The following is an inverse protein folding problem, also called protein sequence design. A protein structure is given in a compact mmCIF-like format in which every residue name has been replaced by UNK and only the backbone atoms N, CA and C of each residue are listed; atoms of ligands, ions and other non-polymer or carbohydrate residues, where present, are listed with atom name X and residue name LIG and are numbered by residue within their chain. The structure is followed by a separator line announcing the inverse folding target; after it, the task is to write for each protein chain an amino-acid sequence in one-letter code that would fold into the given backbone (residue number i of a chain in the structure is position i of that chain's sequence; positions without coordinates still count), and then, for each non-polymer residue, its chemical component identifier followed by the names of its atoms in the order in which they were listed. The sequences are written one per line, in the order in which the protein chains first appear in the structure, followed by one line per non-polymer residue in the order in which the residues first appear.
data_IF_207083615070
#
_entry.id   IF_207083615070
#
_cell.length_a   1.000
_cell.length_b   1.000
_cell.length_c   1.000
_cell.angle_alpha   90.00
_cell.angle_beta   90.00
_cell.angle_gamma   90.00
#
_symmetry.space_group_name_H-M   'P 1'
#
loop_
_entity.id
_entity.type
_entity.pdbx_description
1 polymer ?
#
# COMPACT_ATOMS: atom_id res chain seq x y z
N UNK A 1 -6.97 -20.90 12.86
CA UNK A 1 -5.83 -20.25 12.77
C UNK A 1 -6.18 -19.31 11.83
N UNK A 2 -6.39 -17.93 11.79
CA UNK A 2 -7.23 -16.88 11.14
C UNK A 2 -5.98 -16.55 10.44
N UNK A 3 -5.94 -16.65 9.25
CA UNK A 3 -4.74 -16.03 8.34
C UNK A 3 -5.09 -14.58 7.88
N UNK A 4 -4.40 -13.44 7.99
CA UNK A 4 -4.60 -12.35 7.08
C UNK A 4 -4.69 -12.77 6.57
N UNK A 5 -5.57 -11.90 4.98
CA UNK A 5 -5.86 -11.76 3.70
C UNK A 5 -4.72 -11.66 3.00
N UNK A 6 -3.81 -10.10 3.55
CA UNK A 6 -3.52 -9.36 3.12
C UNK A 6 -2.09 -10.50 3.09
N UNK A 7 -1.70 -11.06 3.65
CA UNK A 7 -0.75 -11.79 4.15
C UNK A 7 -0.64 -13.21 2.83
N UNK A 8 -1.52 -13.45 3.04
CA UNK A 8 -1.84 -14.95 1.99
C UNK A 8 -1.30 -14.38 0.23
N UNK A 9 -2.57 -13.26 0.13
CA UNK A 9 -2.25 -12.14 -1.61
C UNK A 9 -0.66 -12.74 -1.43
N UNK A 10 0.02 -11.70 -0.25
CA UNK A 10 1.27 -10.96 -0.38
C UNK A 10 1.83 -12.49 -0.61
N UNK A 11 1.95 -13.25 0.19
CA UNK A 11 3.03 -14.75 0.04
C UNK A 11 3.08 -15.45 -1.58
N UNK A 12 1.61 -15.06 -2.17
CA UNK A 12 1.31 -15.81 -3.38
C UNK A 12 1.54 -15.82 -4.23
N UNK A 13 2.12 -13.76 -4.14
CA UNK A 13 2.52 -12.98 -5.72
C UNK A 13 3.70 -12.43 -5.17
N UNK A 14 4.25 -12.23 -4.31
CA UNK A 14 5.93 -12.28 -3.95
C UNK A 14 6.98 -12.89 -4.71
N UNK A 15 6.72 -14.14 -4.82
CA UNK A 15 7.53 -15.10 -5.37
C UNK A 15 7.30 -15.18 -6.90
N UNK A 16 6.28 -14.48 -7.78
CA UNK A 16 5.97 -14.20 -9.01
C UNK A 16 6.22 -12.76 -9.58
N UNK A 17 6.97 -11.90 -8.66
CA UNK A 17 7.57 -10.67 -9.20
C UNK A 17 8.40 -10.61 -10.20
N UNK A 18 8.18 -9.96 -11.12
CA UNK A 18 8.69 -9.73 -12.39
C UNK A 18 9.19 -8.75 -12.58
N UNK A 19 10.65 -8.11 -12.94
CA UNK A 19 10.87 -6.60 -12.98
C UNK A 19 10.73 -6.71 -14.69
N UNK A 20 10.18 -5.66 -15.58
CA UNK A 20 9.23 -5.97 -16.71
C UNK A 20 10.43 -4.59 -17.53
N UNK A 21 11.21 -4.03 -17.03
CA UNK A 21 11.64 -3.22 -17.85
C UNK A 21 12.65 -3.47 -17.66
N UNK A 22 13.83 -2.86 -19.05
CA UNK A 22 15.08 -3.55 -19.86
C UNK A 22 16.33 -2.69 -17.72
N UNK A 23 17.04 -3.40 -18.12
CA UNK A 23 18.54 -3.32 -16.96
C UNK A 23 19.06 -1.87 -17.55
N UNK A 24 19.14 -1.40 -16.70
CA UNK A 24 19.70 -0.07 -16.51
C UNK A 24 19.25 0.97 -17.55
N UNK A 25 17.70 0.91 -17.54
CA UNK A 25 16.69 1.75 -18.47
C UNK A 25 16.62 3.20 -17.53
N UNK A 26 16.00 3.91 -17.55
CA UNK A 26 15.47 5.42 -16.46
C UNK A 26 14.53 4.70 -15.52
N UNK A 27 13.75 3.69 -15.91
CA UNK A 27 12.54 3.03 -15.34
C UNK A 27 13.27 2.13 -14.24
N UNK A 28 14.46 1.00 -14.30
CA UNK A 28 14.90 -0.03 -13.98
C UNK A 28 15.45 0.37 -12.43
N UNK A 29 15.94 1.41 -12.09
CA UNK A 29 15.54 2.24 -10.85
C UNK A 29 14.95 1.78 -9.86
N UNK A 30 13.90 2.48 -10.37
CA UNK A 30 12.15 2.56 -9.79
C UNK A 30 11.51 1.38 -9.89
N UNK A 31 11.81 -0.23 -10.65
CA UNK A 31 11.64 -1.06 -10.41
C UNK A 31 12.26 -2.15 -9.66
N UNK A 32 13.11 -1.77 -9.51
CA UNK A 32 14.36 -2.44 -8.26
C UNK A 32 14.08 -1.57 -6.85
N UNK A 33 13.74 -0.36 -6.29
CA UNK A 33 13.11 -0.28 -5.08
C UNK A 33 12.00 -0.35 -4.91
N UNK A 34 10.68 0.02 -5.97
CA UNK A 34 9.73 -0.77 -5.48
C UNK A 34 9.52 -2.05 -5.17
N UNK A 35 10.28 -3.31 -5.72
CA UNK A 35 10.65 -4.41 -5.50
C UNK A 35 11.19 -4.82 -4.15
N UNK A 36 12.23 -3.99 -3.63
CA UNK A 36 13.05 -3.58 -2.56
C UNK A 36 11.45 -3.26 -1.38
N UNK A 37 11.33 -2.48 -1.67
CA UNK A 37 10.22 -1.87 -0.82
C UNK A 37 9.14 -3.15 -0.64
N UNK A 38 8.74 -3.51 -1.47
CA UNK A 38 7.89 -4.98 -1.22
C UNK A 38 8.41 -5.96 -0.42
N UNK A 39 9.87 -6.18 -0.59
CA UNK A 39 9.79 -7.32 0.23
C UNK A 39 10.47 -7.01 1.37
N UNK A 40 10.42 -5.83 1.84
CA UNK A 40 11.37 -5.32 3.16
C UNK A 40 9.63 -5.53 3.76
N UNK A 41 8.92 -4.74 3.36
CA UNK A 41 7.79 -5.08 4.18
C UNK A 41 7.01 -6.09 4.70
N UNK A 42 6.79 -7.09 3.51
CA UNK A 42 6.58 -8.79 4.09
C UNK A 42 8.02 -8.94 4.72
N UNK A 43 8.89 -8.53 4.55
CA UNK A 43 9.79 -9.72 6.19
C UNK A 43 9.37 -8.87 7.31
N UNK A 44 9.10 -7.55 7.37
CA UNK A 44 8.43 -6.83 8.50
C UNK A 44 7.29 -7.28 9.55
N UNK A 45 6.66 -7.76 7.83
CA UNK A 45 5.14 -8.49 8.42
C UNK A 45 5.19 -9.71 8.80
N UNK A 46 6.11 -10.11 8.60
CA UNK A 46 6.85 -12.12 8.73
C UNK A 46 7.19 -12.01 10.27
N UNK A 47 8.04 -11.02 10.57
CA UNK A 47 8.96 -10.75 11.90
C UNK A 47 7.84 -10.38 13.11
N UNK A 48 7.13 -9.24 12.69
CA UNK A 48 5.89 -8.95 13.54
C UNK A 48 5.17 -9.80 13.64
N UNK A 49 4.79 -10.63 13.11
CA UNK A 49 3.77 -11.86 13.22
C UNK A 49 4.31 -13.20 14.13
N UNK A 50 5.39 -13.35 13.93
CA UNK A 50 6.85 -14.38 14.85
C UNK A 50 7.01 -13.55 16.27
N UNK A 51 6.40 -12.11 16.34
CA UNK A 51 6.52 -11.91 18.02
C UNK A 51 5.12 -11.66 18.45
N UNK A 52 3.70 -11.85 17.74
CA UNK A 52 2.63 -11.89 18.18
C UNK A 52 2.11 -10.75 17.75
N UNK A 53 2.59 -9.91 17.06
CA UNK A 53 2.04 -8.39 16.85
C UNK A 53 1.52 -8.45 15.54
N UNK A 54 0.23 -9.16 15.51
CA UNK A 54 -0.46 -9.27 14.46
C UNK A 54 -1.19 -7.83 13.69
N UNK A 55 -1.19 -6.99 14.59
CA UNK A 55 -1.75 -5.30 14.15
C UNK A 55 -0.73 -4.92 13.09
N UNK A 56 0.53 -4.89 13.70
CA UNK A 56 1.62 -4.24 12.97
C UNK A 56 2.10 -4.89 11.47
N UNK A 57 1.95 -6.59 12.01
CA UNK A 57 1.59 -7.44 10.58
C UNK A 57 1.00 -6.98 9.34
N UNK A 58 -0.39 -7.08 9.99
CA UNK A 58 -1.21 -6.27 8.99
C UNK A 58 -1.40 -5.12 8.22
N UNK A 59 -0.62 -4.43 9.06
CA UNK A 59 -0.55 -2.79 8.73
C UNK A 59 1.07 -3.16 7.20
N UNK A 60 1.97 -3.98 8.00
CA UNK A 60 3.00 -4.12 6.95
C UNK A 60 2.93 -5.06 5.69
N UNK A 61 2.13 -5.88 5.84
CA UNK A 61 1.63 -6.66 4.58
C UNK A 61 0.59 -5.89 3.48
N UNK A 62 -0.16 -5.18 3.95
CA UNK A 62 -0.99 -4.47 3.24
C UNK A 62 -0.49 -3.26 2.64
N UNK A 63 0.75 -2.73 3.41
CA UNK A 63 1.51 -1.33 2.72
C UNK A 63 2.59 -2.09 1.59
N UNK A 64 3.01 -3.23 1.59
CA UNK A 64 3.75 -4.00 0.80
C UNK A 64 3.30 -4.34 -0.51
N UNK A 65 1.45 -4.75 -0.41
CA UNK A 65 0.61 -4.94 -1.41
C UNK A 65 0.26 -3.38 -2.31
N UNK A 66 0.10 -2.52 -1.83
CA UNK A 66 -0.04 -0.98 -1.99
C UNK A 66 1.32 -0.77 -3.13
N UNK A 67 2.36 -0.51 -2.43
CA UNK A 67 4.17 -0.81 -3.16
C UNK A 67 3.74 -1.63 -4.25
N UNK A 68 3.41 -2.88 -4.16
CA UNK A 68 3.28 -3.94 -5.48
C UNK A 68 2.30 -3.43 -6.31
N UNK A 69 1.24 -2.70 -5.90
CA UNK A 69 0.35 -3.04 -7.20
C UNK A 69 0.53 -1.38 -7.73
N UNK A 70 0.96 -0.55 -7.14
CA UNK A 70 1.85 0.82 -7.52
C UNK A 70 2.37 0.90 -8.67
N UNK A 71 3.28 -0.64 -8.44
CA UNK A 71 4.74 -0.90 -9.95
C UNK A 71 4.14 -1.67 -10.54
N UNK A 72 2.67 -2.27 -10.59
CA UNK A 72 2.38 -3.23 -11.79
C UNK A 72 1.47 -2.27 -12.40
N UNK A 73 0.88 -1.43 -11.87
CA UNK A 73 0.16 -0.77 -12.53
C UNK A 73 0.79 0.77 -13.69
N UNK A 74 1.66 1.03 -12.80
CA UNK A 74 2.64 1.78 -13.67
C UNK A 74 3.69 1.09 -14.95
N UNK A 75 3.42 -0.56 -14.80
CA UNK A 75 4.08 -1.18 -15.99
C UNK A 75 5.41 -1.61 -15.66
N UNK A 76 5.81 -1.24 -14.59
CA UNK A 76 7.44 -1.50 -14.48
C UNK A 76 7.44 -2.84 -13.59
N UNK A 77 6.72 -3.36 -12.97
CA UNK A 77 6.34 -4.55 -12.13
C UNK A 77 5.32 -5.71 -12.69
N UNK A 78 5.26 -7.32 -12.70
CA UNK A 78 4.29 -7.66 -12.78
C UNK A 78 4.55 -8.92 -11.89
N UNK A 79 3.40 -9.71 -11.20
CA UNK A 79 3.02 -10.29 -9.98
C UNK A 79 2.12 -11.33 -10.03
N UNK A 80 1.50 -12.14 -11.53
CA UNK A 80 0.33 -12.32 -11.35
C UNK A 80 -0.71 -11.54 -11.71
N UNK A 81 -1.81 -11.95 -11.73
CA UNK A 81 -3.40 -11.52 -11.93
C UNK A 81 -3.61 -10.66 -10.96
N UNK A 82 -4.35 -9.73 -11.25
CA UNK A 82 -5.03 -8.86 -10.32
C UNK A 82 -6.61 -9.50 -10.23
N UNK A 83 -7.25 -9.96 -11.14
CA UNK A 83 -8.54 -9.99 -11.72
C UNK A 83 -8.81 -11.25 -10.45
N UNK A 84 -8.50 -11.22 -9.08
CA UNK A 84 -8.84 -11.79 -8.55
C UNK A 84 -9.90 -11.01 -7.58
N UNK A 85 -10.36 -10.01 -7.51
CA UNK A 85 -11.06 -9.03 -6.99
C UNK A 85 -9.94 -8.61 -5.62
N UNK A 86 -10.26 -7.87 -5.56
CA UNK A 86 -9.59 -7.16 -3.81
C UNK A 86 -11.03 -6.00 -3.81
N UNK A 87 -12.14 -6.63 -2.93
CA UNK A 87 -12.28 -7.01 -2.24
C UNK A 87 -11.39 -7.64 -0.43
N UNK A 88 -10.80 -6.65 -0.07
CA UNK A 88 -10.40 -7.16 1.46
C UNK A 88 -11.61 -7.09 2.13
N UNK A 89 -12.24 -8.44 2.23
CA UNK A 89 -12.83 -8.94 3.70
C UNK A 89 -11.77 -9.43 4.31
N UNK A 90 -11.12 -8.24 5.37
CA UNK A 90 -10.16 -8.87 6.63
C UNK A 90 -11.30 -10.13 7.19
N UNK A 91 -10.59 -11.20 7.17
CA UNK A 91 -11.25 -12.52 8.19
C UNK A 91 -11.12 -11.93 9.52
N UNK A 92 -12.59 -12.24 10.05
CA UNK A 92 -12.87 -12.15 11.50
C UNK A 92 -11.72 -12.07 12.80
N UNK A 93 -11.52 -10.90 13.77
CA UNK A 93 -10.42 -10.79 14.55
C UNK A 93 -10.58 -12.41 15.64
N UNK A 94 -9.46 -12.47 15.93
CA UNK A 94 -9.80 -12.93 17.22
C UNK A 94 -9.22 -11.55 18.25
N UNK A 95 -9.59 -12.45 19.28
CA UNK A 95 -10.17 -11.87 20.33
C UNK A 95 -9.25 -10.53 21.38
N UNK A 96 -8.34 -10.33 21.21
CA UNK A 96 -7.23 -10.15 21.95
C UNK A 96 -6.44 -9.23 21.54
N UNK A 97 -6.98 -7.88 21.43
CA UNK A 97 -6.24 -6.88 21.33
C UNK A 97 -6.99 -5.22 20.84
N UNK A 98 -8.32 -5.31 20.51
CA UNK A 98 -9.23 -4.38 20.19
C UNK A 98 -8.71 -2.54 20.31
N UNK A 99 -8.24 -2.65 21.26
CA UNK A 99 -7.40 -1.17 22.08
C UNK A 99 -6.51 -0.43 20.89
N UNK A 100 -5.45 -1.39 21.08
CA UNK A 100 -4.26 -1.27 20.25
C UNK A 100 -4.71 -1.20 18.90
N UNK A 101 -5.34 -2.12 18.33
CA UNK A 101 -5.94 -1.94 16.79
C UNK A 101 -6.88 -0.74 16.34
N UNK A 102 -7.79 -0.56 17.30
CA UNK A 102 -7.91 0.95 17.10
C UNK A 102 -7.10 2.48 16.89
N UNK A 103 -6.32 1.98 17.93
CA UNK A 103 -5.34 2.83 18.00
C UNK A 103 -4.71 3.50 17.24
N UNK A 104 -3.96 2.19 16.57
CA UNK A 104 -3.45 1.85 15.27
C UNK A 104 -4.34 2.47 13.87
N UNK A 105 -5.38 2.02 13.56
CA UNK A 105 -6.60 1.50 12.59
C UNK A 105 -6.26 3.67 12.63
N UNK A 106 -6.89 4.32 14.07
CA UNK A 106 -7.08 5.52 13.74
C UNK A 106 -5.63 6.42 12.84
N UNK A 107 -4.38 6.17 13.67
CA UNK A 107 -2.86 6.52 13.39
C UNK A 107 -2.93 6.79 12.31
N UNK A 108 -3.33 5.01 11.28
CA UNK A 108 -3.11 4.75 9.66
C UNK A 108 -4.44 5.69 9.10
N UNK A 109 -5.42 5.95 9.49
CA UNK A 109 -6.77 7.16 8.42
C UNK A 109 -6.21 8.52 8.58
N UNK A 110 -5.50 9.35 10.34
CA UNK A 110 -4.57 10.21 9.96
C UNK A 110 -3.57 10.33 8.83
N UNK A 111 -2.78 9.56 8.66
CA UNK A 111 -1.66 9.48 8.09
C UNK A 111 -2.33 9.42 7.10
N UNK A 112 -3.17 8.53 6.06
CA UNK A 112 -3.54 8.72 5.09
C UNK A 112 -4.13 9.76 4.09
N UNK A 113 -4.99 10.46 5.61
CA UNK A 113 -5.49 11.89 5.17
C UNK A 113 -4.81 12.86 4.68
N UNK A 114 -4.14 12.82 6.05
CA UNK A 114 -2.84 13.83 5.45
C UNK A 114 -1.98 13.33 3.78
N UNK A 115 -2.13 12.05 3.69
CA UNK A 115 -1.11 12.19 2.51
C UNK A 115 -1.89 12.94 1.45
N UNK A 116 -2.81 12.33 0.98
CA UNK A 116 -4.16 12.78 0.30
C UNK A 116 -4.09 14.42 -0.09
N UNK A 117 -3.99 14.81 1.18
CA UNK A 117 -4.28 15.97 1.07
C UNK A 117 -2.55 17.02 0.64
N UNK A 118 -1.73 16.34 0.86
CA UNK A 118 -0.23 16.56 0.74
C UNK A 118 0.15 16.64 -0.72
N UNK A 119 -0.25 14.96 -1.31
CA UNK A 119 0.09 15.20 -2.95
C UNK A 119 -0.46 15.43 -3.86
N UNK A 120 0.44 16.11 -5.12
CA UNK A 120 -0.39 16.36 -6.16
C UNK A 120 0.56 15.69 -7.49
N UNK A 121 -0.01 15.17 -8.38
CA UNK A 121 0.37 14.94 -9.79
C UNK A 121 1.49 15.52 -10.07
N UNK A 122 3.36 14.81 -10.12
CA UNK A 122 3.89 16.07 -10.66
C UNK A 122 4.41 16.15 -12.13
N UNK A 123 3.92 15.06 -12.84
CA UNK A 123 4.13 15.72 -14.20
C UNK A 123 2.87 17.01 -15.12
N UNK A 124 3.50 17.06 -16.25
CA UNK A 124 3.24 18.36 -17.06
C UNK A 124 1.41 18.30 -17.22
N UNK A 125 0.47 18.82 -17.33
CA UNK A 125 -0.57 18.82 -17.57
C UNK A 125 -0.92 18.16 -18.87
N UNK A 126 0.13 18.80 -19.77
CA UNK A 126 -0.18 18.28 -20.94
C UNK A 126 0.37 16.61 -21.46
N UNK A 127 0.85 16.73 -20.54
CA UNK A 127 1.74 15.18 -20.36
C UNK A 127 0.89 13.83 -20.33
N UNK A 128 1.37 12.65 -20.97
CA UNK A 128 1.39 11.10 -20.92
C UNK A 128 0.86 11.01 -19.95
N UNK A 129 1.60 11.05 -19.09
CA UNK A 129 1.96 10.36 -17.35
C UNK A 129 1.62 11.19 -16.25
N UNK A 130 0.70 12.35 -17.02
CA UNK A 130 -0.59 13.13 -15.65
C UNK A 130 -1.66 12.41 -15.65
N UNK A 131 -2.33 11.20 -16.14
CA UNK A 131 -3.86 10.42 -16.05
C UNK A 131 -2.78 9.47 -15.56
N UNK A 132 -1.69 8.84 -14.93
CA UNK A 132 -0.72 7.68 -14.47
C UNK A 132 -0.52 8.45 -13.44
N UNK A 133 -0.63 9.71 -12.85
CA UNK A 133 -0.68 9.85 -11.52
C UNK A 133 -1.80 10.56 -11.02
N UNK A 134 -2.49 11.02 -11.68
CA UNK A 134 -3.62 11.26 -11.44
C UNK A 134 -4.53 9.88 -10.69
N UNK A 135 -4.57 8.47 -11.64
CA UNK A 135 -4.82 7.25 -11.20
C UNK A 135 -4.07 7.09 -9.43
N UNK A 136 -3.38 7.36 -9.49
CA UNK A 136 -2.85 6.70 -7.85
C UNK A 136 -3.07 7.53 -6.59
N UNK A 137 -3.15 9.39 -7.58
CA UNK A 137 -3.91 9.92 -6.51
C UNK A 137 -5.47 9.73 -5.72
N UNK A 138 -6.03 8.82 -7.14
CA UNK A 138 -7.41 8.16 -7.16
C UNK A 138 -7.57 7.32 -6.15
N UNK A 139 -6.41 6.32 -6.15
CA UNK A 139 -6.67 5.00 -5.57
C UNK A 139 -6.32 5.80 -4.27
N UNK A 140 -5.59 6.11 -3.57
CA UNK A 140 -4.98 6.55 -2.46
C UNK A 140 -6.20 7.25 -1.69
N UNK A 141 -7.20 7.97 -2.42
CA UNK A 141 -8.22 8.55 -2.02
C UNK A 141 -9.42 7.46 -1.84
N UNK A 142 -9.57 6.70 -2.82
CA UNK A 142 -10.59 5.18 -2.97
C UNK A 142 -10.25 4.85 -1.76
N UNK A 143 -9.21 4.03 -1.32
CA UNK A 143 -8.81 3.25 -0.22
C UNK A 143 -9.02 4.46 1.10
N UNK A 144 -8.63 5.48 1.58
CA UNK A 144 -9.63 6.09 2.31
C UNK A 144 -10.82 6.30 2.28
N UNK A 145 -11.63 6.20 1.57
CA UNK A 145 -13.29 6.09 1.55
C UNK A 145 -13.56 4.93 2.13
N UNK A 146 -12.82 3.85 1.44
CA UNK A 146 -13.39 2.47 1.76
C UNK A 146 -12.81 2.24 3.36
N UNK A 147 -11.44 2.42 3.93
CA UNK A 147 -11.69 2.27 5.41
C UNK A 147 -12.42 2.81 6.19
N UNK A 148 -12.83 4.29 6.21
CA UNK A 148 -13.34 4.87 6.33
C UNK A 148 -14.85 4.31 6.95
N UNK A 149 -15.20 3.94 5.92
CA UNK A 149 -16.67 3.11 5.82
C UNK A 149 -16.73 1.68 6.41
N UNK A 150 -15.38 1.15 6.52
CA UNK A 150 -15.05 0.18 7.53
C UNK A 150 -15.05 0.56 8.78
N UNK A 151 -14.60 1.14 9.42
CA UNK A 151 -14.30 2.18 10.50
C UNK A 151 -16.20 1.90 10.85
N UNK A 152 -16.80 2.51 10.09
CA UNK A 152 -17.98 3.25 10.38
C UNK A 152 -18.76 1.93 10.87
N UNK A 153 -18.32 0.45 10.15
CA UNK A 153 -19.16 -0.63 10.66
C UNK A 153 -18.57 -1.55 11.21
N UNK A 154 -17.41 -0.85 12.05
CA UNK A 154 -16.56 -1.75 13.33
C UNK A 154 -15.70 -2.75 12.57
N UNK A 155 -14.89 -2.36 11.22
CA UNK A 155 -14.40 -3.39 10.77
C UNK A 155 -12.60 -3.46 10.71
N UNK A 156 -12.68 -2.48 11.89
CA UNK A 156 -11.29 -2.53 12.13
C UNK A 156 -10.00 -2.81 11.21
N UNK A 157 -9.95 -4.02 11.26
CA UNK A 157 -8.99 -4.64 10.00
C UNK A 157 -9.01 -4.84 8.66
N UNK A 158 -10.04 -4.24 8.64
CA UNK A 158 -10.50 -4.28 7.01
C UNK A 158 -10.01 -2.54 6.52
N UNK A 159 -10.18 -1.59 8.24
CA UNK A 159 -10.10 0.05 7.91
C UNK A 159 -8.16 -0.25 7.75
N UNK A 160 -7.85 -0.82 8.92
CA UNK A 160 -6.43 -0.57 9.02
C UNK A 160 -5.70 -1.08 7.49
N UNK A 161 -5.82 -2.14 6.88
CA UNK A 161 -5.65 -3.07 5.45
C UNK A 161 -5.63 -1.46 4.81
N UNK A 162 -6.75 -1.09 4.56
CA UNK A 162 -7.53 0.08 3.64
C UNK A 162 -6.07 1.17 3.80
N UNK A 163 -5.98 1.79 5.25
CA UNK A 163 -5.15 2.72 5.20
C UNK A 163 -3.10 2.81 5.09
N UNK A 164 -3.52 1.62 4.96
CA UNK A 164 -2.10 0.93 4.76
C UNK A 164 -2.04 0.90 3.32
N UNK A 165 -2.70 0.13 2.66
CA UNK A 165 -2.68 -0.01 1.23
C UNK A 165 -2.51 1.45 0.34
N UNK A 166 -3.46 2.10 0.65
CA UNK A 166 -3.80 3.34 0.06
C UNK A 166 -2.67 4.11 0.26
N UNK A 167 -2.07 4.33 1.57
CA UNK A 167 -0.79 4.88 1.69
C UNK A 167 0.35 4.31 0.73
N UNK A 168 0.62 2.75 0.77
CA UNK A 168 1.69 2.15 -0.25
C UNK A 168 1.61 2.77 -1.68
N UNK A 169 0.76 3.22 -1.79
CA UNK A 169 0.25 3.57 -3.69
C UNK A 169 0.75 5.03 -3.32
N UNK A 170 0.84 6.03 -2.28
CA UNK A 170 1.10 7.36 -2.48
C UNK A 170 2.29 7.45 -2.71
N UNK A 171 2.90 6.22 -1.88
CA UNK A 171 4.65 6.48 -1.12
C UNK A 171 5.74 5.80 -2.11
N UNK A 172 5.02 5.05 -3.18
CA UNK A 172 4.95 4.42 -4.25
C UNK A 172 5.47 5.46 -5.70
N UNK A 173 4.30 6.34 -5.47
CA UNK A 173 3.96 7.25 -6.74
C UNK A 173 5.10 8.36 -6.45
N UNK A 174 5.52 9.15 -4.90
CA UNK A 174 6.38 9.97 -4.49
C UNK A 174 7.46 9.45 -5.28
N UNK A 175 7.88 8.27 -4.70
CA UNK A 175 9.09 7.76 -4.99
C UNK A 175 9.18 7.43 -6.34
N UNK A 176 8.44 6.90 -7.20
CA UNK A 176 8.20 6.62 -8.86
C UNK A 176 8.39 8.08 -9.29
N UNK A 177 8.40 8.94 -8.68
CA UNK A 177 8.41 10.54 -9.68
C UNK A 177 7.21 10.78 -9.95
N UNK A 178 5.63 10.18 -10.12
CA UNK A 178 4.47 10.74 -10.38
C UNK A 178 3.99 11.70 -9.34
N UNK A 179 4.49 11.41 -8.24
CA UNK A 179 3.89 12.57 -7.01
C UNK A 179 4.80 13.62 -6.65
N UNK A 180 4.09 14.43 -6.04
CA UNK A 180 5.39 15.28 -5.54
C UNK A 180 4.57 15.96 -3.71
N UNK A 181 5.41 16.06 -3.19
CA UNK A 181 4.69 16.29 -1.40
C UNK A 181 4.71 17.96 -1.50
N UNK A 182 3.63 18.65 -1.42
CA UNK A 182 4.02 19.55 -1.28
C UNK A 182 4.12 20.51 0.44
N UNK A 183 3.78 19.46 0.98
CA UNK A 183 4.05 19.41 2.91
C UNK A 183 3.63 18.50 3.40
N UNK A 184 4.72 18.33 4.62
CA UNK A 184 4.58 17.02 5.35
C UNK A 184 5.24 16.12 5.03
N UNK A 185 6.09 16.56 4.13
CA UNK A 185 7.38 15.54 3.27
C UNK A 185 7.85 14.65 4.26
N UNK A 186 7.55 14.45 5.44
CA UNK A 186 8.63 13.60 5.96
C UNK A 186 8.11 12.14 6.55
N UNK A 187 6.41 12.41 6.21
CA UNK A 187 5.69 10.96 6.45
C UNK A 187 6.36 10.41 4.92
N UNK A 188 6.60 10.41 4.16
CA UNK A 188 7.10 9.55 2.88
C UNK A 188 8.43 9.17 3.06
N UNK A 189 8.65 8.74 2.39
CA UNK A 189 9.46 7.36 2.06
C UNK A 189 10.90 8.21 0.79
N UNK A 190 11.70 8.90 0.76
CA UNK A 190 12.63 10.01 0.30
C UNK A 190 13.80 9.65 0.00
#
# INVERSE_FOLDING_TARGET
MNTDRCRETLKGRVPKIRILVPEGSLLSGIAHEIREMVLAYESDGHDFQCRGDAVNACASYAYALGWLDAGCSIGILSAGNPDGGWFIPASQSPDHGETRLGEKTARYRKLLRTACDAVLPSPDPGSLLLSGSEKIVMTGRTFLIYGETAMREHREWVALSCFSYGFGWLDAGIRAGFLTAQKDRDIFTI
#
